data_IF_215515627687
#
_entry.id   IF_215515627687
#
_cell.length_a   1.000
_cell.length_b   1.000
_cell.length_c   1.000
_cell.angle_alpha   90.00
_cell.angle_beta   90.00
_cell.angle_gamma   90.00
#
_symmetry.space_group_name_H-M   'P 1'
#
loop_
_entity.id
_entity.type
_entity.pdbx_description
1 polymer ?
#
# COMPACT_ATOMS: atom_id res chain seq x y z
N UNK A 1 14.18 -33.48 -5.78
CA UNK A 1 15.50 -32.04 -4.94
C UNK A 1 14.18 -30.95 -5.39
N UNK A 2 13.02 -30.56 -5.88
CA UNK A 2 12.01 -29.65 -5.38
C UNK A 2 11.22 -29.54 -4.47
N UNK A 3 11.31 -30.62 -3.70
CA UNK A 3 10.84 -30.90 -2.21
C UNK A 3 11.52 -30.13 -1.15
N UNK A 4 12.80 -30.41 -0.61
CA UNK A 4 13.77 -29.49 0.20
C UNK A 4 13.47 -28.01 0.29
N UNK A 5 13.33 -27.42 -1.35
CA UNK A 5 13.24 -26.22 -1.41
C UNK A 5 11.92 -25.98 -1.28
N UNK A 6 11.09 -26.43 -1.12
CA UNK A 6 9.51 -25.61 -0.47
C UNK A 6 9.46 -26.01 0.83
N UNK A 7 10.21 -27.25 1.35
CA UNK A 7 10.33 -27.72 3.06
C UNK A 7 11.05 -26.06 3.90
N UNK A 8 12.12 -26.08 2.74
CA UNK A 8 12.82 -24.80 3.29
C UNK A 8 12.02 -23.36 3.60
N UNK A 9 11.21 -22.95 2.20
CA UNK A 9 10.65 -21.55 2.27
C UNK A 9 9.53 -22.11 3.01
N UNK A 10 8.98 -23.00 3.75
CA UNK A 10 7.61 -23.20 4.69
C UNK A 10 8.74 -23.65 6.20
N UNK A 11 9.98 -23.69 6.40
CA UNK A 11 10.63 -23.57 7.41
C UNK A 11 11.09 -21.90 8.05
N UNK A 12 10.98 -21.16 6.62
CA UNK A 12 11.70 -19.86 7.16
C UNK A 12 10.86 -19.06 7.88
N UNK A 13 9.34 -19.41 8.23
CA UNK A 13 8.21 -18.99 9.08
C UNK A 13 8.11 -19.17 10.74
N UNK A 14 9.06 -20.83 10.81
CA UNK A 14 8.88 -21.46 12.13
C UNK A 14 10.39 -20.76 12.96
N UNK A 15 10.47 -19.76 13.48
CA UNK A 15 11.84 -19.62 14.43
C UNK A 15 10.90 -18.82 15.33
N UNK A 16 11.33 -19.44 16.61
CA UNK A 16 11.05 -19.35 18.00
C UNK A 16 11.62 -17.91 18.50
N UNK A 17 12.86 -17.06 17.64
CA UNK A 17 13.52 -15.90 17.74
C UNK A 17 12.46 -14.68 17.61
N UNK A 18 12.70 -13.84 18.37
CA UNK A 18 12.25 -12.57 17.98
C UNK A 18 12.26 -12.35 16.78
N UNK A 19 11.07 -11.65 16.22
CA UNK A 19 11.28 -11.21 14.57
C UNK A 19 10.58 -9.74 14.23
N UNK A 20 11.12 -9.04 13.45
CA UNK A 20 10.27 -8.03 12.57
C UNK A 20 9.87 -8.56 10.98
N UNK A 21 8.73 -8.31 11.27
CA UNK A 21 7.88 -8.62 10.14
C UNK A 21 7.26 -7.51 9.15
N UNK A 22 7.52 -7.21 8.16
CA UNK A 22 5.98 -6.22 7.87
C UNK A 22 5.20 -6.59 7.20
N UNK A 23 3.97 -6.04 7.60
CA UNK A 23 2.74 -7.10 6.89
C UNK A 23 1.94 -6.33 6.26
N UNK A 24 1.48 -6.24 5.06
CA UNK A 24 0.63 -5.41 3.49
C UNK A 24 -1.03 -6.29 4.05
N UNK A 25 -1.47 -5.16 4.78
CA UNK A 25 -2.72 -5.66 5.51
C UNK A 25 -4.26 -5.38 4.05
N UNK A 26 -3.91 -5.80 3.05
CA UNK A 26 -4.77 -5.18 1.91
C UNK A 26 -5.40 -3.99 2.06
N UNK A 27 -6.25 -3.13 1.08
CA UNK A 27 -6.82 -2.13 0.39
C UNK A 27 -7.58 -1.64 1.61
N UNK A 28 -8.54 -2.12 2.32
CA UNK A 28 -9.11 -1.75 3.06
C UNK A 28 -10.36 -2.81 3.89
N UNK A 29 -10.90 -3.79 3.02
CA UNK A 29 -11.63 -4.70 3.71
C UNK A 29 -10.77 -6.08 4.05
N UNK A 30 -10.84 -6.26 5.52
CA UNK A 30 -10.30 -7.16 6.76
C UNK A 30 -10.71 -8.38 5.91
N UNK A 31 -11.32 -9.11 4.93
CA UNK A 31 -11.43 -10.22 4.32
C UNK A 31 -10.65 -10.70 2.99
N UNK A 32 -9.66 -9.53 2.67
CA UNK A 32 -8.86 -9.56 1.84
C UNK A 32 -7.26 -9.43 2.53
N UNK A 33 -7.11 -9.74 3.72
CA UNK A 33 -6.35 -10.23 4.56
C UNK A 33 -5.42 -11.60 3.83
N UNK A 34 -4.13 -11.90 3.52
CA UNK A 34 -3.59 -13.46 3.25
C UNK A 34 -3.50 -13.88 4.96
N UNK A 35 -3.70 -15.32 4.51
CA UNK A 35 -3.60 -16.06 5.75
C UNK A 35 -2.12 -15.93 6.70
N UNK A 36 -1.32 -15.66 5.71
CA UNK A 36 0.22 -15.23 6.24
C UNK A 36 -0.01 -14.20 7.55
N UNK A 37 -0.65 -13.09 6.39
CA UNK A 37 -0.62 -11.70 6.96
C UNK A 37 -1.34 -12.42 8.62
N UNK A 38 -2.34 -12.35 8.80
CA UNK A 38 -3.58 -12.88 9.40
C UNK A 38 -2.77 -13.53 10.88
N UNK A 39 -1.76 -14.94 10.29
CA UNK A 39 -0.65 -15.70 11.12
C UNK A 39 0.30 -14.44 11.93
N UNK A 40 0.62 -14.11 10.91
CA UNK A 40 1.95 -13.11 11.69
C UNK A 40 1.66 -12.41 12.86
N UNK A 41 0.19 -11.74 12.26
CA UNK A 41 -0.78 -10.46 13.09
C UNK A 41 -1.02 -10.82 14.61
N UNK A 42 -1.38 -12.89 14.35
CA UNK A 42 -1.81 -13.10 15.47
C UNK A 42 -0.32 -13.66 16.81
N UNK A 43 0.67 -14.22 15.71
CA UNK A 43 1.90 -14.44 16.49
C UNK A 43 2.34 -13.17 17.31
N UNK A 44 2.66 -12.25 16.34
CA UNK A 44 3.23 -11.05 16.95
C UNK A 44 2.33 -10.37 18.49
N UNK A 45 3.88 -10.21 19.19
CA UNK A 45 3.24 -9.09 20.58
C UNK A 45 3.19 -7.57 20.70
N UNK A 46 3.63 -7.39 19.62
CA UNK A 46 4.11 -5.77 19.37
C UNK A 46 3.28 -5.68 18.07
N UNK A 47 2.00 -4.52 18.01
CA UNK A 47 1.71 -4.10 16.47
C UNK A 47 2.36 -2.54 16.34
N UNK A 48 2.58 -2.77 15.10
CA UNK A 48 3.82 -0.88 15.02
C UNK A 48 2.43 -0.57 13.40
N UNK A 49 2.12 0.29 13.76
CA UNK A 49 1.54 1.10 12.39
C UNK A 49 1.50 2.64 12.13
N UNK A 50 1.37 3.09 10.49
CA UNK A 50 1.76 4.15 10.24
C UNK A 50 0.75 5.27 10.83
N UNK A 51 0.66 6.30 11.10
CA UNK A 51 -0.36 7.52 11.54
C UNK A 51 0.20 8.47 10.82
N UNK A 52 -0.84 9.39 10.20
CA UNK A 52 -0.32 10.92 9.19
C UNK A 52 0.23 12.21 10.81
N UNK A 53 -0.59 12.13 11.68
CA UNK A 53 -0.79 12.91 13.17
C UNK A 53 -1.17 12.35 14.26
N UNK A 54 -1.18 12.69 15.31
CA UNK A 54 -1.35 12.35 16.87
C UNK A 54 -2.74 11.76 16.84
N UNK A 55 -3.47 13.00 16.23
CA UNK A 55 -5.23 12.90 16.08
C UNK A 55 -5.55 12.00 14.85
N UNK A 56 -4.74 10.99 14.55
CA UNK A 56 -5.67 10.80 13.20
C UNK A 56 -5.39 9.14 13.54
N UNK A 57 -6.65 8.13 12.63
CA UNK A 57 -6.50 7.17 13.24
C UNK A 57 -6.12 5.91 11.87
N UNK A 58 -5.22 5.02 12.09
CA UNK A 58 -4.55 4.32 10.87
C UNK A 58 -5.49 3.23 10.76
N UNK A 59 -5.99 3.47 8.91
CA UNK A 59 -6.46 2.63 7.96
C UNK A 59 -6.04 1.39 8.39
N UNK A 60 -4.53 1.00 8.39
CA UNK A 60 -3.86 -0.33 8.05
C UNK A 60 -4.34 -0.61 9.66
N UNK A 61 -4.44 0.02 10.90
CA UNK A 61 -4.89 -0.33 12.24
C UNK A 61 -6.07 -0.86 12.30
N UNK A 62 -7.06 -0.16 11.76
CA UNK A 62 -8.53 -0.25 11.22
C UNK A 62 -8.63 -2.11 11.35
N UNK A 63 -7.59 -2.03 9.60
CA UNK A 63 -8.53 -3.22 8.98
C UNK A 63 -8.03 -4.36 9.83
N UNK A 64 -7.20 -4.84 10.73
CA UNK A 64 -6.67 -5.96 11.60
C UNK A 64 -7.45 -5.14 13.32
N UNK A 65 -7.95 -4.53 13.60
CA UNK A 65 -8.40 -4.11 14.90
C UNK A 65 -9.32 -5.32 15.62
N UNK A 66 -10.03 -6.19 14.91
CA UNK A 66 -10.59 -7.17 15.71
C UNK A 66 -9.49 -8.60 16.32
N UNK A 67 -8.05 -8.70 15.81
CA UNK A 67 -6.84 -9.53 15.61
C UNK A 67 -6.17 -8.83 16.68
N UNK A 68 -5.63 -7.75 16.96
CA UNK A 68 -4.74 -6.68 17.89
C UNK A 68 -5.44 -5.85 19.39
N UNK A 69 -6.78 -6.04 19.65
CA UNK A 69 -7.27 -5.22 20.48
C UNK A 69 -6.53 -5.97 22.26
N UNK A 70 -5.87 -6.93 22.22
CA UNK A 70 -4.94 -7.21 23.50
C UNK A 70 -3.55 -7.22 23.65
N UNK A 71 -3.10 -6.91 22.14
CA UNK A 71 -1.93 -6.62 21.49
C UNK A 71 -1.16 -5.04 22.09
N UNK A 72 0.01 -5.23 22.39
CA UNK A 72 0.60 -3.59 22.47
C UNK A 72 0.65 -3.17 21.06
N UNK A 73 -0.37 -1.98 21.20
CA UNK A 73 -0.44 -1.38 19.64
C UNK A 73 0.62 0.25 19.73
N UNK A 74 1.28 0.38 18.76
CA UNK A 74 2.49 1.26 18.65
C UNK A 74 2.06 1.90 17.45
N UNK A 75 1.82 3.33 17.29
CA UNK A 75 1.60 4.30 16.50
C UNK A 75 2.64 5.27 16.32
N UNK A 76 2.95 5.09 15.27
CA UNK A 76 4.32 5.94 14.66
C UNK A 76 3.82 7.13 13.73
N UNK A 77 4.53 8.12 13.55
CA UNK A 77 4.21 9.76 13.05
C UNK A 77 4.82 9.66 11.94
N UNK A 78 3.74 9.28 10.68
CA UNK A 78 4.79 9.84 9.53
C UNK A 78 4.24 10.81 8.48
N UNK A 79 4.93 11.46 8.77
CA UNK A 79 4.25 13.08 8.19
C UNK A 79 4.03 13.22 6.91
N UNK A 80 3.26 12.69 6.53
CA UNK A 80 2.69 12.43 4.67
C UNK A 80 3.23 13.95 4.05
N UNK A 81 3.11 14.97 4.45
CA UNK A 81 3.29 16.45 3.73
C UNK A 81 4.38 17.68 4.60
N UNK A 82 4.48 17.17 5.70
CA UNK A 82 5.23 18.60 5.84
C UNK A 82 6.88 18.32 5.63
N UNK A 83 7.43 19.44 4.88
CA UNK A 83 8.69 20.08 4.46
C UNK A 83 9.59 20.33 5.98
N UNK A 84 8.81 20.44 7.00
CA UNK A 84 9.68 20.80 7.92
C UNK A 84 10.14 19.77 8.63
N UNK A 85 10.38 18.17 8.60
CA UNK A 85 11.16 17.25 9.28
C UNK A 85 12.02 16.49 8.24
N UNK A 86 12.62 16.03 8.64
CA UNK A 86 13.89 14.90 8.75
C UNK A 86 13.27 13.96 8.27
N UNK A 87 12.66 13.27 7.03
CA UNK A 87 12.29 11.83 7.56
C UNK A 87 13.68 10.83 8.08
N UNK A 88 14.50 10.95 8.08
CA UNK A 88 15.94 10.00 8.27
C UNK A 88 15.67 10.11 10.15
N UNK A 89 15.49 11.28 10.74
CA UNK A 89 15.05 11.26 12.08
C UNK A 89 13.87 10.52 12.29
N UNK A 90 12.53 10.54 11.96
CA UNK A 90 11.54 10.07 12.04
C UNK A 90 11.82 8.24 11.71
N UNK A 91 12.20 7.60 10.96
CA UNK A 91 12.37 6.31 10.74
C UNK A 91 14.01 5.59 11.93
N UNK A 92 13.91 6.77 12.06
CA UNK A 92 15.42 6.51 13.38
C UNK A 92 15.23 6.67 14.31
N UNK A 93 13.66 7.20 14.82
CA UNK A 93 13.27 6.96 15.88
C UNK A 93 12.05 5.93 16.22
N UNK A 94 11.53 5.85 15.05
CA UNK A 94 10.50 4.23 14.93
C UNK A 94 11.82 3.08 15.17
N UNK A 95 12.98 2.69 14.23
CA UNK A 95 13.63 1.96 14.39
C UNK A 95 14.21 1.48 15.79
N UNK A 96 14.37 2.73 17.00
CA UNK A 96 15.10 1.98 17.77
C UNK A 96 14.02 1.69 18.95
N UNK A 97 12.65 2.14 18.61
CA UNK A 97 11.75 1.71 19.56
C UNK A 97 11.57 -0.21 19.22
N UNK A 98 11.03 -0.13 17.87
CA UNK A 98 11.34 -1.71 17.23
C UNK A 98 11.97 -2.44 17.97
N UNK A 99 13.73 -2.23 17.67
CA UNK A 99 14.41 -2.72 18.03
C UNK A 99 14.84 -2.80 19.56
N UNK A 100 14.30 -1.76 20.49
CA UNK A 100 14.07 -2.29 21.67
C UNK A 100 12.89 -3.78 22.39
N UNK A 101 12.00 -3.54 21.43
CA UNK A 101 11.07 -4.53 21.64
C UNK A 101 11.48 -5.93 21.09
N UNK A 102 12.34 -6.07 20.22
CA UNK A 102 13.16 -7.26 19.71
C UNK A 102 14.34 -7.40 20.69
N UNK A 103 14.97 -6.98 20.85
CA UNK A 103 16.07 -7.02 22.05
C UNK A 103 15.31 -7.68 23.63
N UNK A 104 13.71 -7.26 23.69
CA UNK A 104 13.05 -7.76 24.88
C UNK A 104 12.62 -8.94 24.70
N UNK A 105 12.52 -9.80 23.31
CA UNK A 105 12.52 -10.93 22.77
C UNK A 105 10.62 -10.89 22.48
N UNK A 106 10.48 -9.48 21.72
CA UNK A 106 8.97 -9.80 21.85
C UNK A 106 8.96 -9.52 20.20
N UNK A 107 8.42 -9.93 19.15
CA UNK A 107 8.07 -10.27 17.82
C UNK A 107 7.58 -9.10 17.66
N UNK A 108 7.70 -8.13 16.59
CA UNK A 108 7.24 -7.01 16.25
C UNK A 108 6.79 -7.19 14.85
N UNK A 109 5.13 -6.66 14.43
CA UNK A 109 4.74 -6.46 13.33
C UNK A 109 4.30 -5.23 12.85
N UNK A 110 5.19 -4.49 11.68
CA UNK A 110 4.37 -3.94 11.03
C UNK A 110 3.91 -3.26 10.05
N UNK A 111 2.46 -2.67 9.97
CA UNK A 111 1.42 -2.85 9.67
C UNK A 111 1.58 -1.92 8.05
N UNK A 112 1.42 -2.48 7.07
CA UNK A 112 1.55 -1.36 5.79
C UNK A 112 0.14 -1.56 5.27
N UNK A 113 -0.44 -0.40 4.74
CA UNK A 113 -1.63 -0.39 3.96
C UNK A 113 -1.32 -0.85 2.45
N UNK A 114 -2.35 -1.80 1.78
CA UNK A 114 -2.45 -2.26 0.61
C UNK A 114 -0.95 -3.56 0.60
N UNK A 115 -0.24 -3.50 -0.16
CA UNK A 115 1.01 -4.72 -0.47
C UNK A 115 2.32 -3.51 -0.23
N UNK A 116 3.18 -4.50 0.51
CA UNK A 116 4.24 -3.95 0.89
C UNK A 116 5.33 -3.61 -0.71
N UNK A 117 5.42 -3.86 -1.30
CA UNK A 117 5.97 -3.48 -2.49
C UNK A 117 6.12 -2.18 -3.30
N UNK A 118 4.31 -1.81 -3.20
CA UNK A 118 4.39 -0.59 -3.99
C UNK A 118 3.60 0.64 -3.06
N UNK A 119 4.52 1.76 -3.35
CA UNK A 119 4.72 3.05 -2.67
C UNK A 119 4.46 2.85 -1.17
N UNK A 120 4.96 1.90 -0.82
CA UNK A 120 4.59 1.38 0.86
C UNK A 120 6.13 2.11 1.55
N UNK A 121 6.05 3.40 2.31
CA UNK A 121 7.12 3.56 2.95
C UNK A 121 7.59 2.77 4.14
N UNK A 122 7.37 1.70 4.69
CA UNK A 122 7.79 0.74 5.73
C UNK A 122 9.04 -0.22 4.67
N UNK A 123 9.17 0.04 3.78
CA UNK A 123 10.72 -0.31 2.79
C UNK A 123 12.06 0.60 3.77
N UNK A 124 11.80 2.08 4.33
CA UNK A 124 12.59 2.30 4.99
C UNK A 124 13.29 1.88 6.47
N UNK A 125 12.34 1.75 6.73
CA UNK A 125 12.28 1.02 8.30
C UNK A 125 13.09 -0.70 7.98
N UNK A 126 12.64 -1.22 6.85
CA UNK A 126 13.46 -2.34 6.45
C UNK A 126 15.00 -2.30 6.27
N UNK A 127 15.30 -1.23 5.43
CA UNK A 127 16.49 -1.06 5.02
C UNK A 127 17.22 -0.29 5.88
N UNK A 128 16.73 0.55 7.19
CA UNK A 128 17.79 0.75 8.22
C UNK A 128 17.79 -0.36 9.37
N UNK A 129 16.77 -1.80 9.35
CA UNK A 129 16.72 -2.80 10.13
C UNK A 129 18.33 -3.40 9.53
N UNK A 130 17.98 -3.54 8.67
CA UNK A 130 19.27 -4.56 7.28
C UNK A 130 20.50 -3.81 7.60
N UNK A 131 20.55 -2.74 7.77
CA UNK A 131 22.00 -1.86 7.72
C UNK A 131 22.50 -2.10 9.10
N UNK A 132 21.69 -1.42 9.88
CA UNK A 132 21.93 -1.64 11.52
C UNK A 132 22.06 -2.29 12.31
N UNK A 133 21.24 -3.33 12.21
CA UNK A 133 20.71 -4.24 13.05
C UNK A 133 20.76 -5.65 12.34
N UNK A 134 21.83 -6.33 11.45
CA UNK A 134 21.79 -7.42 10.52
C UNK A 134 21.53 -8.54 11.71
N UNK A 135 21.73 -8.74 12.78
CA UNK A 135 21.05 -9.64 13.39
C UNK A 135 20.46 -10.33 14.10
N UNK A 136 18.90 -9.03 13.64
CA UNK A 136 17.54 -8.95 13.56
C UNK A 136 16.85 -9.75 12.12
N UNK A 137 16.07 -10.91 12.41
CA UNK A 137 15.39 -11.50 11.47
C UNK A 137 13.91 -10.91 11.01
N UNK A 138 14.28 -10.71 9.99
CA UNK A 138 13.45 -10.06 8.98
C UNK A 138 12.79 -10.65 8.03
N UNK A 139 11.12 -10.25 8.44
CA UNK A 139 10.17 -10.94 6.90
C UNK A 139 9.20 -9.57 6.58
N UNK A 140 8.79 -9.89 5.09
CA UNK A 140 8.05 -9.27 4.50
C UNK A 140 6.81 -10.50 3.79
N UNK A 141 6.22 -9.83 4.45
CA UNK A 141 4.52 -10.75 3.78
C UNK A 141 3.85 -9.63 3.06
N UNK A 142 3.36 -10.21 1.44
CA UNK A 142 2.89 -9.37 0.62
C UNK A 142 1.18 -9.32 1.47
N UNK A 143 0.73 -7.97 0.23
CA UNK A 143 -0.61 -8.13 0.71
C UNK A 143 -1.41 -7.47 -0.75
N UNK A 144 -3.06 -7.45 -0.47
CA UNK A 144 -3.25 -7.18 -1.83
C UNK A 144 -3.41 -5.80 -2.22
N UNK A 145 -3.16 -5.51 -3.14
CA UNK A 145 -2.88 -4.11 -3.61
C UNK A 145 -4.26 -3.50 -4.41
N UNK A 146 -4.25 -1.80 -4.38
CA UNK A 146 -5.69 -1.38 -4.38
C UNK A 146 -5.79 -1.44 -5.60
N UNK A 147 -5.02 -1.89 -6.24
CA UNK A 147 -4.89 -1.64 -7.77
C UNK A 147 -5.62 -3.16 -8.19
N UNK A 148 -5.08 -3.51 -7.60
CA UNK A 148 -5.28 -5.98 -7.90
C UNK A 148 -7.28 -5.64 -7.11
N UNK A 149 -7.62 -4.96 -6.30
CA UNK A 149 -8.62 -5.28 -5.68
C UNK A 149 -9.75 -4.15 -6.32
N UNK A 150 -9.49 -3.22 -6.82
CA UNK A 150 -10.27 -2.18 -7.61
C UNK A 150 -10.73 -2.82 -9.13
N UNK A 151 -9.88 -3.13 -9.60
CA UNK A 151 -9.65 -3.92 -10.74
C UNK A 151 -10.96 -5.08 -10.87
N UNK A 152 -10.65 -5.97 -9.71
CA UNK A 152 -11.22 -7.30 -9.42
C UNK A 152 -12.60 -6.87 -9.04
N UNK A 153 -13.10 -5.69 -8.37
CA UNK A 153 -14.49 -5.15 -7.88
C UNK A 153 -14.95 -5.20 -8.71
N UNK A 154 -14.87 -4.20 -10.31
CA UNK A 154 -15.15 -4.10 -11.62
C UNK A 154 -14.88 -4.58 -12.52
N UNK A 155 -14.58 -6.23 -12.66
CA UNK A 155 -14.25 -7.16 -13.82
C UNK A 155 -13.54 -6.56 -14.44
N UNK A 156 -12.34 -5.72 -14.08
CA UNK A 156 -10.94 -5.01 -15.12
C UNK A 156 -10.45 -5.64 -15.37
N UNK A 157 -9.92 -6.11 -16.54
CA UNK A 157 -8.58 -6.90 -17.06
C UNK A 157 -7.71 -5.87 -16.76
N UNK A 158 -7.02 -5.93 -15.74
CA UNK A 158 -5.26 -5.26 -15.48
C UNK A 158 -4.90 -5.20 -16.31
N UNK A 159 -4.14 -6.12 -17.42
CA UNK A 159 -3.47 -6.71 -18.37
C UNK A 159 -3.83 -8.26 -18.86
N UNK A 160 -4.01 -8.04 -20.34
CA UNK A 160 -4.06 -9.61 -21.18
C UNK A 160 -2.70 -9.71 -21.96
N UNK A 161 -2.78 -10.88 -22.43
CA UNK A 161 -1.41 -11.69 -22.79
C UNK A 161 -0.47 -10.34 -23.78
N UNK A 162 0.27 -9.99 -24.20
CA UNK A 162 0.89 -9.26 -24.59
C UNK A 162 0.46 -7.40 -24.07
N UNK A 163 0.06 -7.24 -23.47
CA UNK A 163 -0.45 -5.99 -22.80
C UNK A 163 0.60 -5.43 -21.77
N UNK A 164 1.06 -4.58 -22.08
CA UNK A 164 1.70 -3.63 -21.00
C UNK A 164 0.66 -2.89 -19.75
N UNK A 165 1.27 -2.89 -18.20
CA UNK A 165 0.64 -2.35 -17.62
C UNK A 165 1.64 -1.34 -16.58
N UNK A 166 1.08 -0.46 -16.69
CA UNK A 166 2.23 1.21 -15.90
C UNK A 166 1.60 1.68 -14.83
N UNK A 167 2.36 1.55 -13.72
CA UNK A 167 1.56 1.95 -12.14
C UNK A 167 2.71 3.30 -12.33
N UNK A 168 1.69 3.79 -11.67
CA UNK A 168 2.65 5.44 -11.28
C UNK A 168 2.25 6.17 -10.26
N UNK A 169 2.50 7.43 -9.35
CA UNK A 169 1.76 8.17 -8.77
C UNK A 169 1.44 9.08 -9.66
N UNK A 170 0.33 9.47 -9.61
CA UNK A 170 0.04 10.74 -10.34
C UNK A 170 0.96 11.77 -10.60
N UNK A 171 1.22 11.98 -12.05
CA UNK A 171 2.26 13.20 -12.10
C UNK A 171 1.90 14.52 -11.30
N UNK A 172 2.56 15.51 -10.59
CA UNK A 172 2.48 17.03 -10.55
C UNK A 172 1.99 17.77 -11.83
N UNK A 173 2.60 17.71 -12.90
CA UNK A 173 2.06 18.39 -13.99
C UNK A 173 1.69 18.03 -14.86
N UNK A 174 0.94 18.94 -15.67
CA UNK A 174 0.06 18.93 -16.75
C UNK A 174 0.73 18.18 -18.04
N UNK A 175 1.81 18.72 -18.05
CA UNK A 175 2.55 18.16 -19.08
C UNK A 175 2.74 16.54 -18.87
N UNK A 176 3.51 16.31 -17.66
CA UNK A 176 4.09 15.04 -17.46
C UNK A 176 2.84 14.06 -17.31
N UNK A 177 1.52 14.32 -17.24
CA UNK A 177 0.44 13.66 -17.02
C UNK A 177 -0.22 13.16 -18.72
N UNK A 178 -0.36 14.88 -19.49
CA UNK A 178 -0.75 14.57 -20.81
C UNK A 178 0.37 14.24 -21.30
N UNK A 179 1.53 13.92 -21.34
CA UNK A 179 2.24 13.42 -22.14
C UNK A 179 2.72 10.96 -21.93
N UNK A 180 2.07 11.03 -20.28
CA UNK A 180 1.71 9.54 -20.00
C UNK A 180 0.76 9.12 -20.47
N UNK A 181 -0.16 9.83 -20.74
CA UNK A 181 -1.45 9.36 -21.29
C UNK A 181 -1.72 9.49 -22.89
N UNK A 182 -0.73 10.42 -23.68
CA UNK A 182 -0.98 10.41 -24.88
C UNK A 182 0.18 9.11 -25.36
N UNK A 183 1.51 8.75 -24.64
CA UNK A 183 2.36 7.88 -24.96
C UNK A 183 1.66 6.21 -24.42
N UNK A 184 1.06 6.21 -23.39
CA UNK A 184 0.34 4.93 -23.70
C UNK A 184 -0.91 4.81 -24.53
N UNK A 185 -2.05 6.16 -24.83
CA UNK A 185 -2.90 5.47 -25.85
C UNK A 185 -2.07 4.69 -27.26
N UNK A 186 -0.98 5.59 -27.69
CA UNK A 186 -0.26 4.98 -28.66
C UNK A 186 0.34 3.67 -28.38
N UNK A 187 0.61 3.38 -27.45
CA UNK A 187 1.47 1.90 -26.92
C UNK A 187 0.17 0.90 -26.48
N UNK A 188 -1.05 1.17 -26.54
CA UNK A 188 -2.19 0.24 -26.16
C UNK A 188 -2.09 0.10 -24.62
N UNK A 189 -1.05 1.08 -23.62
CA UNK A 189 -0.34 0.39 -22.24
C UNK A 189 -1.71 0.52 -21.06
N UNK A 190 -2.02 -0.20 -20.46
CA UNK A 190 -2.67 0.06 -19.59
C UNK A 190 -2.07 1.13 -18.70
N UNK A 191 -2.97 2.00 -17.65
CA UNK A 191 -2.40 2.68 -16.89
C UNK A 191 -3.09 2.55 -15.49
N UNK A 192 -2.45 2.27 -14.58
CA UNK A 192 -2.88 2.54 -12.93
C UNK A 192 -2.22 3.85 -12.46
N UNK A 193 -2.99 4.65 -12.31
CA UNK A 193 -2.45 6.42 -11.85
C UNK A 193 -3.08 6.27 -10.69
N UNK A 194 -1.89 6.35 -9.27
CA UNK A 194 -2.11 6.25 -7.88
C UNK A 194 -2.45 7.57 -7.63
N UNK A 195 -2.80 7.80 -6.05
CA UNK A 195 -2.87 9.10 -5.33
C UNK A 195 -3.14 10.01 -5.75
N UNK A 196 -4.37 9.41 -6.27
CA UNK A 196 -4.81 11.57 -7.59
C UNK A 196 -5.36 12.64 -6.72
N UNK A 197 -5.91 11.95 -5.79
CA UNK A 197 -6.79 13.34 -4.62
C UNK A 197 -6.96 14.49 -4.96
N UNK A 198 -5.70 15.68 -4.63
CA UNK A 198 -6.43 16.58 -5.18
C UNK A 198 -6.12 17.28 -6.16
N UNK A 199 -5.71 16.32 -6.91
CA UNK A 199 -5.35 16.47 -9.22
C UNK A 199 -6.30 15.79 -9.45
N UNK A 200 -7.32 15.46 -8.98
CA UNK A 200 -8.66 15.03 -10.02
C UNK A 200 -8.83 16.08 -10.86
N UNK A 201 -9.22 17.48 -10.90
CA UNK A 201 -9.29 18.04 -11.40
C UNK A 201 -8.78 18.52 -12.98
N UNK A 202 -6.89 18.23 -12.52
CA UNK A 202 -6.36 18.41 -13.50
C UNK A 202 -6.68 17.21 -14.35
N UNK A 203 -6.62 16.30 -13.38
CA UNK A 203 -6.53 14.68 -14.26
C UNK A 203 -8.30 14.49 -15.08
N UNK A 204 -9.05 14.91 -14.53
CA UNK A 204 -10.27 15.26 -15.05
C UNK A 204 -10.84 15.69 -16.71
N UNK A 205 -9.83 17.16 -16.29
CA UNK A 205 -9.79 17.81 -17.83
C UNK A 205 -9.21 17.06 -18.72
N UNK A 206 -7.61 16.33 -18.53
CA UNK A 206 -7.41 16.07 -19.45
C UNK A 206 -7.71 14.47 -20.16
N UNK A 207 -8.64 13.32 -19.01
CA UNK A 207 -9.08 12.77 -19.63
C UNK A 207 -9.97 12.99 -20.79
N UNK A 208 -10.66 14.13 -20.49
CA UNK A 208 -11.86 14.91 -21.05
C UNK A 208 -11.34 15.23 -22.73
N UNK A 209 -10.11 15.58 -22.69
CA UNK A 209 -9.57 16.51 -23.70
C UNK A 209 -8.83 15.10 -24.69
N UNK A 210 -8.86 14.38 -23.81
CA UNK A 210 -8.09 12.99 -24.50
C UNK A 210 -9.10 12.13 -25.24
N UNK A 211 -10.22 12.23 -24.72
CA UNK A 211 -11.65 11.44 -25.34
C UNK A 211 -11.84 10.02 -24.67
N UNK A 212 -10.97 9.63 -23.35
CA UNK A 212 -10.86 8.64 -22.41
C UNK A 212 -11.45 8.81 -21.04
N UNK A 213 -12.57 9.45 -20.64
CA UNK A 213 -12.85 9.75 -19.55
C UNK A 213 -14.22 9.15 -18.82
N UNK A 214 -14.66 8.30 -20.24
CA UNK A 214 -15.71 7.20 -20.07
C UNK A 214 -14.94 6.09 -20.08
N UNK A 215 -14.17 5.79 -20.58
CA UNK A 215 -13.05 4.70 -20.25
C UNK A 215 -12.72 4.38 -19.42
N UNK A 216 -12.48 5.56 -18.38
CA UNK A 216 -11.52 5.22 -17.30
C UNK A 216 -12.06 5.15 -15.67
N UNK A 217 -11.87 3.81 -14.99
CA UNK A 217 -12.64 3.93 -13.87
C UNK A 217 -11.77 4.20 -12.35
N UNK A 218 -12.37 4.79 -12.15
CA UNK A 218 -11.53 5.01 -10.87
C UNK A 218 -12.26 4.48 -9.17
N UNK A 219 -11.60 4.66 -8.24
CA UNK A 219 -11.85 3.71 -7.00
C UNK A 219 -11.48 4.86 -6.19
N UNK A 220 -12.30 5.09 -5.21
CA UNK A 220 -11.77 5.97 -3.84
C UNK A 220 -12.22 4.79 -2.66
N UNK A 221 -11.25 5.27 -1.66
CA UNK A 221 -11.42 4.34 0.04
C UNK A 221 -11.72 3.35 -0.33
N UNK A 222 -11.12 2.27 -1.44
CA UNK A 222 -11.05 0.80 -1.26
C UNK A 222 -11.41 0.35 0.37
N UNK A 223 -12.39 -0.65 0.20
CA UNK A 223 -12.51 -1.55 1.18
C UNK A 223 -13.24 -0.65 2.60
N UNK A 224 -13.66 0.69 2.57
CA UNK A 224 -13.63 1.40 3.23
C UNK A 224 -15.57 1.65 3.42
N UNK A 225 -16.14 2.24 4.63
CA UNK A 225 -17.35 2.87 4.54
C UNK A 225 -17.67 3.75 3.17
N UNK A 226 -16.67 4.73 2.32
CA UNK A 226 -17.26 5.29 2.25
C UNK A 226 -16.44 5.17 0.41
N UNK A 227 -16.54 3.67 0.39
CA UNK A 227 -16.28 2.92 -0.87
C UNK A 227 -16.66 3.49 -2.41
N UNK A 228 -16.04 4.22 -3.43
CA UNK A 228 -16.39 4.39 -4.53
C UNK A 228 -15.83 3.44 -5.73
N UNK A 229 -16.50 3.36 -6.33
CA UNK A 229 -15.47 2.39 -8.17
C UNK A 229 -16.79 3.02 -8.69
N UNK A 230 -16.34 3.49 -10.27
CA UNK A 230 -16.92 3.75 -11.12
C UNK A 230 -16.35 4.42 -12.25
N UNK A 231 -16.87 4.80 -13.61
CA UNK A 231 -16.43 5.72 -14.36
C UNK A 231 -16.29 6.81 -14.10
N UNK A 232 -15.04 7.15 -14.86
CA UNK A 232 -14.84 8.67 -14.26
C UNK A 232 -15.92 9.54 -14.62
N UNK A 233 -16.21 9.44 -15.50
CA UNK A 233 -17.47 10.34 -16.54
C UNK A 233 -18.47 10.58 -15.00
N UNK A 234 -19.05 9.32 -14.67
CA UNK A 234 -20.04 9.79 -13.18
C UNK A 234 -19.42 10.81 -12.43
N UNK A 235 -18.25 10.83 -11.92
CA UNK A 235 -18.38 11.05 -10.50
C UNK A 235 -18.02 12.54 -11.06
N UNK A 236 -18.59 13.65 -10.04
CA UNK A 236 -19.28 14.73 -10.03
C UNK A 236 -18.27 16.00 -8.99
N UNK A 237 -17.88 15.29 -8.10
CA UNK A 237 -17.12 16.24 -7.27
C UNK A 237 -16.09 17.00 -7.75
N UNK A 238 -15.09 17.99 -6.83
CA UNK A 238 -13.80 18.59 -7.56
C UNK A 238 -13.10 17.81 -6.88
N UNK A 239 -13.20 16.96 -5.60
CA UNK A 239 -11.88 16.75 -5.24
C UNK A 239 -12.47 15.09 -4.72
N UNK A 240 -10.90 14.55 -4.81
CA UNK A 240 -11.07 12.74 -4.16
C UNK A 240 -10.70 12.69 -2.90
N UNK A 241 -10.60 11.72 -2.56
CA UNK A 241 -9.73 11.31 -1.21
C UNK A 241 -8.40 11.07 -1.62
N UNK A 242 -7.57 11.12 -0.59
CA UNK A 242 -6.45 10.58 -0.81
C UNK A 242 -5.52 9.30 -1.45
N UNK A 243 -6.81 8.37 -0.74
CA UNK A 243 -6.84 7.02 -1.38
C UNK A 243 -7.72 6.73 -2.22
N UNK A 244 -7.32 6.87 -3.47
CA UNK A 244 -7.61 7.14 -5.09
C UNK A 244 -6.72 6.66 -6.19
N UNK A 245 -7.23 5.97 -6.62
CA UNK A 245 -6.96 5.63 -7.85
C UNK A 245 -7.84 5.61 -9.34
N UNK A 246 -7.17 5.65 -10.49
CA UNK A 246 -7.82 5.44 -11.68
C UNK A 246 -6.87 4.19 -12.83
N UNK A 247 -7.84 3.68 -13.09
CA UNK A 247 -7.67 2.71 -14.22
C UNK A 247 -8.02 3.28 -15.65
N UNK A 248 -7.24 2.95 -16.58
CA UNK A 248 -7.03 3.66 -17.80
C UNK A 248 -6.67 2.07 -18.56
N UNK A 249 -7.64 2.33 -19.89
CA UNK A 249 -7.70 1.23 -20.75
C UNK A 249 -7.81 1.99 -21.91
N UNK A 250 -6.99 1.85 -22.72
CA UNK A 250 -7.24 2.61 -24.57
C UNK A 250 -7.30 1.60 -25.73
N UNK A 251 -8.26 0.37 -25.39
CA UNK A 251 -9.19 -0.87 -26.45
C UNK A 251 -10.38 -0.20 -26.75
#
# INVERSE_FOLDING_TARGET
>A
MITNKFLSLLNRYKTDLPTFTIVGVGPGDPSLLTIAALESIKKAKVIVFPISDDNKKSFAAEIVKKYTKFKKNIPIIFPMARKDFDPDEIWSNALEQIVKFIQNGESVVLLCLGDTSLFASSSNILRLIKNNHAEIITKTIPGISSISAAAALNDFDLVKKGETLIIKECPSSESELTTLIRESKVNKTVLAIMKVGKRWNLVRDILRKEDIINKSIIALSLGMPDQIIQYASEYKKEFMPYFSLILIRFD
#
